data_IF_244171167293
#
_entry.id   IF_244171167293
#
_cell.length_a   1.000
_cell.length_b   1.000
_cell.length_c   1.000
_cell.angle_alpha   90.00
_cell.angle_beta   90.00
_cell.angle_gamma   90.00
#
_symmetry.space_group_name_H-M   'P 1'
#
loop_
_entity.id
_entity.type
_entity.pdbx_description
1 polymer ?
#
# COMPACT_ATOMS: atom_id res chain seq x y z
N UNK A 1 3.64 -34.51 1.47
CA UNK A 1 5.34 -33.49 1.45
C UNK A 1 4.80 -32.20 1.04
N UNK A 2 4.98 -30.77 1.66
CA UNK A 2 5.16 -29.38 1.60
C UNK A 2 5.84 -29.12 0.15
N UNK A 3 5.99 -29.20 -1.34
CA UNK A 3 7.08 -28.54 -2.08
C UNK A 3 6.06 -27.69 -2.23
N UNK A 4 6.19 -26.53 -1.14
CA UNK A 4 5.45 -25.49 -1.53
C UNK A 4 6.67 -24.62 -2.39
N UNK A 5 6.64 -24.96 -4.01
CA UNK A 5 7.64 -24.02 -4.73
C UNK A 5 7.70 -22.42 -3.84
N UNK A 6 9.31 -22.39 -4.81
CA UNK A 6 9.26 -20.80 -4.26
C UNK A 6 8.60 -20.20 -5.30
N UNK A 7 7.50 -19.65 -5.53
CA UNK A 7 6.39 -18.79 -6.43
C UNK A 7 7.20 -17.50 -5.63
N UNK A 8 8.21 -17.33 -6.12
CA UNK A 8 8.47 -15.52 -6.69
C UNK A 8 7.67 -15.31 -7.33
N UNK A 9 6.38 -14.75 -6.54
CA UNK A 9 5.37 -13.88 -7.06
C UNK A 9 5.70 -13.57 -8.56
N UNK A 10 4.73 -13.59 -9.28
CA UNK A 10 4.74 -13.33 -10.78
C UNK A 10 4.93 -12.05 -10.78
N UNK A 11 5.70 -11.22 -11.94
CA UNK A 11 5.46 -9.80 -12.01
C UNK A 11 3.90 -9.05 -12.48
N UNK A 12 2.97 -10.33 -12.90
CA UNK A 12 1.73 -9.87 -12.89
C UNK A 12 0.97 -9.98 -11.31
N UNK A 13 0.93 -11.08 -10.13
CA UNK A 13 0.69 -10.78 -9.60
C UNK A 13 1.12 -9.68 -8.26
N UNK A 14 2.13 -9.48 -8.69
CA UNK A 14 2.74 -8.26 -7.91
C UNK A 14 2.35 -6.77 -8.07
N UNK A 15 1.68 -6.65 -9.65
CA UNK A 15 1.04 -6.11 -10.42
C UNK A 15 -0.22 -5.51 -9.33
N UNK A 16 -0.60 -6.74 -10.01
CA UNK A 16 -2.22 -6.78 -9.11
C UNK A 16 -2.26 -6.49 -8.00
N UNK A 17 -1.38 -6.72 -6.71
CA UNK A 17 -1.33 -6.35 -5.77
C UNK A 17 -0.79 -5.11 -5.25
N UNK A 18 -0.35 -4.35 -6.76
CA UNK A 18 0.02 -2.73 -6.32
C UNK A 18 -0.95 -2.21 -6.84
N UNK A 19 -1.97 -2.83 -7.92
CA UNK A 19 -3.47 -2.39 -8.30
C UNK A 19 -4.45 -2.28 -7.17
N UNK A 20 -4.91 -3.32 -6.15
CA UNK A 20 -5.23 -3.55 -4.91
C UNK A 20 -5.10 -2.37 -4.06
N UNK A 21 -3.69 -2.42 -3.82
CA UNK A 21 -3.33 -0.98 -2.85
C UNK A 21 -3.44 -0.02 -3.12
N UNK A 22 -3.33 0.26 -4.38
CA UNK A 22 -3.88 1.83 -4.97
C UNK A 22 -5.40 2.28 -4.47
N UNK A 23 -5.95 0.71 -4.62
CA UNK A 23 -7.55 0.96 -5.00
C UNK A 23 -7.91 1.49 -2.72
N UNK A 24 -6.87 0.23 -2.32
CA UNK A 24 -7.18 0.71 -0.72
C UNK A 24 -6.48 2.37 -0.35
N UNK A 25 -5.82 2.85 -0.69
CA UNK A 25 -4.94 3.90 -0.82
C UNK A 25 -6.05 4.97 -1.27
N UNK A 26 -6.41 5.13 -2.57
CA UNK A 26 -7.62 5.94 -2.53
C UNK A 26 -8.62 5.92 -1.57
N UNK A 27 -9.50 5.16 -1.63
CA UNK A 27 -10.04 5.03 -0.08
C UNK A 27 -10.08 5.83 1.36
N UNK A 28 -9.16 5.34 1.86
CA UNK A 28 -8.18 5.83 2.37
C UNK A 28 -8.01 7.75 2.37
N UNK A 29 -7.95 7.34 0.95
CA UNK A 29 -7.69 9.23 1.22
C UNK A 29 -8.66 10.28 1.05
N UNK A 30 -9.99 9.18 0.58
CA UNK A 30 -11.06 10.07 0.58
C UNK A 30 -11.85 9.44 1.92
N UNK A 31 -11.25 8.70 2.87
CA UNK A 31 -11.74 9.08 4.40
C UNK A 31 -11.01 9.99 5.50
N UNK A 32 -10.11 10.22 4.83
CA UNK A 32 -8.89 11.36 5.48
C UNK A 32 -9.49 12.61 4.86
N UNK A 33 -10.25 13.03 3.45
CA UNK A 33 -10.26 14.01 2.61
C UNK A 33 -11.80 14.32 3.99
N UNK A 34 -12.66 13.00 4.05
CA UNK A 34 -13.86 13.46 4.60
C UNK A 34 -14.11 13.68 6.02
N UNK A 35 -13.27 13.45 6.43
CA UNK A 35 -12.64 13.38 8.07
C UNK A 35 -12.76 14.91 8.73
N UNK A 36 -13.69 15.14 9.51
CA UNK A 36 -13.20 16.52 9.81
C UNK A 36 -12.04 16.91 10.50
N UNK A 37 -11.69 17.73 10.85
CA UNK A 37 -10.43 18.84 11.22
C UNK A 37 -10.78 19.05 12.48
N UNK A 38 -11.46 18.24 13.68
CA UNK A 38 -11.70 18.12 14.80
C UNK A 38 -10.94 17.70 15.78
N UNK A 39 -10.68 18.20 16.65
CA UNK A 39 -9.52 17.89 17.92
C UNK A 39 -10.11 16.05 19.12
N UNK A 40 -11.02 15.64 18.24
CA UNK A 40 -11.48 14.69 18.58
C UNK A 40 -10.97 13.23 17.74
N UNK A 41 -10.66 13.82 16.25
CA UNK A 41 -10.75 13.34 15.40
C UNK A 41 -9.02 12.87 15.00
N UNK A 42 -8.25 13.80 15.68
CA UNK A 42 -6.40 14.20 15.72
C UNK A 42 -6.47 12.94 15.31
N UNK A 43 -5.78 11.58 16.51
CA UNK A 43 -5.62 10.69 17.12
C UNK A 43 -5.94 9.46 15.58
N UNK A 44 -7.12 9.64 14.89
CA UNK A 44 -7.91 8.79 14.05
C UNK A 44 -7.36 9.25 12.92
N UNK A 45 -6.66 10.83 12.38
CA UNK A 45 -6.37 11.59 11.65
C UNK A 45 -4.59 10.89 11.39
N UNK A 46 -4.16 10.82 12.62
CA UNK A 46 -2.85 10.34 12.54
C UNK A 46 -2.70 9.26 12.08
N UNK A 47 -3.36 8.33 12.79
CA UNK A 47 -4.02 6.64 12.47
C UNK A 47 -3.98 6.57 10.76
N UNK A 48 -4.71 7.19 10.30
CA UNK A 48 -4.85 7.25 8.55
C UNK A 48 -3.64 7.69 7.74
N UNK A 49 -3.16 8.48 8.06
CA UNK A 49 -1.80 9.27 7.47
C UNK A 49 -0.80 7.95 7.64
N UNK A 50 -0.75 7.33 9.21
CA UNK A 50 0.09 6.49 9.25
C UNK A 50 -0.16 5.21 8.61
N UNK A 51 -1.58 4.65 8.27
CA UNK A 51 -2.10 3.68 7.09
C UNK A 51 -1.44 4.10 5.73
N UNK A 52 -1.74 5.63 5.48
CA UNK A 52 -1.72 5.52 4.05
C UNK A 52 -0.09 5.51 3.76
N UNK A 53 0.66 5.97 4.70
CA UNK A 53 2.25 6.09 4.14
C UNK A 53 2.46 4.42 4.41
N UNK A 54 2.30 3.96 5.56
CA UNK A 54 2.74 2.03 5.20
C UNK A 54 1.74 1.39 3.53
N UNK A 55 0.67 1.91 3.62
CA UNK A 55 0.49 1.29 1.63
C UNK A 55 1.19 1.69 0.93
N UNK A 56 2.09 3.24 1.03
CA UNK A 56 3.14 4.01 0.14
C UNK A 56 3.95 3.07 -0.20
N UNK A 57 4.60 2.61 1.17
CA UNK A 57 5.53 2.16 2.06
C UNK A 57 6.12 0.20 0.85
N UNK A 58 4.34 -0.12 1.17
CA UNK A 58 4.47 -1.18 0.16
C UNK A 58 4.07 -1.59 -0.47
N UNK A 59 4.03 -0.36 -1.32
CA UNK A 59 3.52 -0.35 -2.62
C UNK A 59 4.67 -0.05 -3.72
N UNK A 60 5.79 1.06 -2.89
CA UNK A 60 7.19 0.92 -3.26
C UNK A 60 7.89 -0.29 -3.24
N UNK A 61 8.05 -1.07 -2.07
CA UNK A 61 8.39 -2.02 -1.82
C UNK A 61 7.66 -3.04 -2.87
N UNK A 62 6.74 -3.51 -3.44
CA UNK A 62 6.39 -4.15 -4.51
C UNK A 62 6.60 -3.48 -6.20
N UNK A 63 6.98 -2.64 -5.77
CA UNK A 63 7.79 -1.95 -7.17
C UNK A 63 8.80 -2.19 -7.35
N UNK A 64 9.65 -2.08 -6.19
CA UNK A 64 11.27 -2.64 -6.10
C UNK A 64 11.25 -3.83 -6.35
N UNK A 65 10.37 -4.72 -6.32
CA UNK A 65 10.41 -6.39 -6.10
C UNK A 65 9.69 -6.49 -7.68
N UNK A 66 9.26 -5.80 -8.27
CA UNK A 66 8.70 -5.71 -9.77
C UNK A 66 9.86 -4.92 -10.08
N UNK A 67 10.64 -4.31 -10.50
CA UNK A 67 11.27 -3.51 -11.17
C UNK A 67 12.97 -3.98 -10.84
N UNK A 68 13.42 -4.89 -10.97
CA UNK A 68 14.67 -5.23 -11.35
C UNK A 68 15.65 -4.58 -11.59
N UNK A 69 15.18 -3.05 -11.97
CA UNK A 69 16.42 -1.76 -12.59
C UNK A 69 15.67 -0.97 -12.49
N UNK A 70 16.12 -0.16 -11.54
CA UNK A 70 17.12 1.18 -11.58
C UNK A 70 16.80 2.69 -10.36
N UNK A 71 17.73 2.60 -9.71
CA UNK A 71 17.90 3.97 -9.18
C UNK A 71 17.91 4.96 -9.25
N UNK A 72 16.98 5.85 -9.28
CA UNK A 72 17.26 7.19 -9.92
C UNK A 72 16.30 8.49 -8.80
#
# INVERSE_FOLDING_TARGET
MYARGVDTLSPAEIALQIAALRRAHRALDEEIQRMPANPEDELQMKRLKKRKLQIKDNIIRLEMELVPDEPA
#
